data_IF_634368996789
#
_entry.id   IF_634368996789
#
_cell.length_a   1.000
_cell.length_b   1.000
_cell.length_c   1.000
_cell.angle_alpha   90.00
_cell.angle_beta   90.00
_cell.angle_gamma   90.00
#
_symmetry.space_group_name_H-M   'P 1'
#
loop_
_entity.id
_entity.type
_entity.pdbx_description
1 polymer ?
#
# COMPACT_ATOMS: atom_id res chain seq x y z
N UNK A 1 39.67 -25.49 54.90
CA UNK A 1 40.02 -25.26 52.95
C UNK A 1 38.44 -25.08 52.60
N UNK A 2 37.80 -23.83 52.43
CA UNK A 2 38.58 -22.46 51.41
C UNK A 2 37.24 -22.07 51.09
N UNK A 3 35.77 -21.52 51.98
CA UNK A 3 35.74 -19.71 51.45
C UNK A 3 35.80 -19.44 50.14
N UNK A 4 34.53 -19.04 49.61
CA UNK A 4 34.39 -17.86 48.90
C UNK A 4 32.87 -18.11 48.31
N UNK A 5 32.01 -17.64 48.59
CA UNK A 5 31.49 -16.17 49.18
C UNK A 5 31.57 -15.46 47.99
N UNK A 6 30.53 -15.28 47.12
CA UNK A 6 30.47 -14.19 46.06
C UNK A 6 28.84 -13.50 45.95
N UNK A 7 28.25 -12.90 47.34
CA UNK A 7 27.03 -12.07 47.16
C UNK A 7 28.03 -10.82 46.23
N UNK A 8 26.71 -10.81 44.95
CA UNK A 8 27.06 -9.08 44.41
C UNK A 8 25.67 -9.03 44.20
N UNK A 9 25.55 -7.94 45.79
CA UNK A 9 25.85 -6.38 45.75
C UNK A 9 24.29 -5.88 44.96
N UNK A 10 23.56 -5.46 45.68
CA UNK A 10 22.95 -4.00 45.40
C UNK A 10 23.18 -3.35 44.88
N UNK A 11 22.16 -2.59 43.50
CA UNK A 11 22.14 -0.92 42.81
C UNK A 11 21.14 -0.98 42.87
N UNK A 12 20.14 -0.61 43.92
CA UNK A 12 20.19 0.79 44.14
C UNK A 12 19.91 1.84 43.30
N UNK A 13 19.40 2.08 41.95
CA UNK A 13 19.39 3.49 41.49
C UNK A 13 17.92 3.63 41.62
N UNK A 14 17.50 4.21 43.17
CA UNK A 14 17.14 5.85 42.94
C UNK A 14 17.05 6.57 42.64
N UNK A 15 16.67 6.92 41.45
CA UNK A 15 16.33 8.33 40.67
C UNK A 15 15.48 8.68 41.57
N UNK A 16 15.55 9.43 42.43
CA UNK A 16 14.91 10.40 42.80
C UNK A 16 15.16 11.89 42.25
N UNK A 17 14.70 11.80 41.27
CA UNK A 17 14.20 13.39 40.85
C UNK A 17 13.02 14.27 41.37
N UNK A 18 13.55 14.94 42.55
CA UNK A 18 12.43 16.00 43.08
C UNK A 18 12.65 17.52 41.73
N UNK A 19 11.48 17.41 40.85
CA UNK A 19 11.50 18.98 40.00
C UNK A 19 10.14 19.34 40.77
N UNK A 20 10.17 19.84 41.64
CA UNK A 20 9.16 20.74 42.13
C UNK A 20 9.52 21.97 41.44
N UNK A 21 8.79 22.39 40.71
CA UNK A 21 8.43 23.81 40.34
C UNK A 21 7.27 23.73 40.16
N UNK A 22 6.56 24.65 40.85
CA UNK A 22 5.55 25.49 40.30
C UNK A 22 5.24 26.45 38.94
N UNK A 23 4.46 26.20 37.88
CA UNK A 23 4.53 26.92 37.02
C UNK A 23 3.63 26.86 36.77
N UNK A 24 2.56 27.45 37.01
CA UNK A 24 1.07 28.10 36.25
C UNK A 24 1.99 28.58 34.75
N UNK A 25 1.79 27.71 33.96
CA UNK A 25 1.33 27.89 32.46
C UNK A 25 -0.07 27.96 32.55
N UNK A 26 -0.15 29.31 32.09
CA UNK A 26 -1.11 30.01 31.81
C UNK A 26 -1.91 29.16 30.68
N UNK A 27 -3.39 29.11 30.82
CA UNK A 27 -4.12 28.39 29.47
C UNK A 27 -3.59 28.84 28.18
N UNK A 28 -3.23 28.95 27.62
CA UNK A 28 -3.14 29.33 26.27
C UNK A 28 -4.01 28.73 25.44
N UNK A 29 -4.78 30.23 25.00
CA UNK A 29 -5.70 29.92 24.54
C UNK A 29 -5.76 29.21 23.00
N UNK A 30 -5.99 27.72 22.50
CA UNK A 30 -5.65 26.85 21.70
C UNK A 30 -6.28 27.04 20.81
N UNK A 31 -5.64 27.87 20.19
CA UNK A 31 -6.10 27.98 18.30
C UNK A 31 -6.63 26.86 17.96
N UNK A 32 -7.67 26.54 16.33
CA UNK A 32 -7.62 25.40 16.73
C UNK A 32 -6.92 25.12 15.83
N UNK A 33 -6.83 23.32 15.87
CA UNK A 33 -5.38 22.93 14.81
C UNK A 33 -5.71 23.57 13.48
N UNK A 34 -4.66 23.48 12.80
CA UNK A 34 -4.54 23.93 11.29
C UNK A 34 -5.36 22.61 10.37
N UNK A 35 -6.91 23.13 9.88
CA UNK A 35 -7.22 22.16 9.08
C UNK A 35 -6.87 21.03 8.71
N UNK A 36 -5.29 21.21 7.67
CA UNK A 36 -4.24 20.33 7.81
C UNK A 36 -3.75 18.84 8.49
N UNK A 37 -3.61 19.35 9.93
CA UNK A 37 -3.54 18.40 10.97
C UNK A 37 -5.08 17.75 11.20
N UNK A 38 -5.91 18.23 10.90
CA UNK A 38 -7.26 17.22 11.03
C UNK A 38 -7.40 16.22 9.60
N UNK A 39 -7.31 16.60 8.86
CA UNK A 39 -7.35 15.84 7.52
C UNK A 39 -6.01 14.66 7.59
N UNK A 40 -4.92 14.73 8.40
CA UNK A 40 -3.78 13.97 8.36
C UNK A 40 -4.36 12.94 9.95
N UNK A 41 -4.58 13.35 10.71
CA UNK A 41 -5.23 12.40 11.56
C UNK A 41 -6.38 11.63 11.37
N UNK A 42 -7.35 12.51 10.38
CA UNK A 42 -8.20 11.28 10.16
C UNK A 42 -7.80 10.00 8.80
N UNK A 43 -6.54 10.83 8.01
CA UNK A 43 -5.97 9.53 6.96
C UNK A 43 -5.48 8.69 8.37
N UNK A 44 -4.39 8.75 9.12
CA UNK A 44 -3.75 7.90 9.88
C UNK A 44 -4.78 7.03 10.35
N UNK A 45 -6.21 7.37 10.99
CA UNK A 45 -7.62 6.69 11.45
C UNK A 45 -8.06 5.69 10.38
N UNK A 46 -8.17 6.55 8.86
CA UNK A 46 -8.36 5.50 7.74
C UNK A 46 -7.39 4.68 7.60
N UNK A 47 -6.52 5.02 7.21
CA UNK A 47 -5.48 3.69 6.91
C UNK A 47 -5.30 2.89 8.28
N UNK A 48 -5.30 2.48 9.63
CA UNK A 48 -5.73 2.08 10.82
C UNK A 48 -7.22 0.72 10.07
N UNK A 49 -8.14 1.54 10.25
CA UNK A 49 -9.79 0.78 9.98
C UNK A 49 -9.20 0.49 8.19
N UNK A 50 -8.80 0.48 7.50
CA UNK A 50 -8.56 -0.06 5.78
C UNK A 50 -7.72 -1.42 6.44
N UNK A 51 -6.61 -1.38 7.27
CA UNK A 51 -5.42 -2.47 7.85
C UNK A 51 -6.00 -3.36 8.32
N UNK A 52 -7.26 -3.33 9.55
CA UNK A 52 -7.88 -3.77 10.40
C UNK A 52 -8.89 -4.74 9.59
N UNK A 53 -9.78 -3.96 8.68
CA UNK A 53 -10.32 -4.45 7.90
C UNK A 53 -9.84 -5.61 6.79
N UNK A 54 -9.08 -5.04 6.15
CA UNK A 54 -8.10 -5.91 5.43
C UNK A 54 -7.62 -7.58 6.22
N UNK A 55 -7.42 -7.42 7.50
CA UNK A 55 -6.95 -8.54 7.80
C UNK A 55 -8.12 -9.31 8.21
N UNK A 56 -8.91 -8.88 8.60
CA UNK A 56 -10.02 -9.39 8.82
C UNK A 56 -11.24 -10.03 7.00
N UNK A 57 -10.62 -9.65 6.23
CA UNK A 57 -11.27 -9.82 4.81
C UNK A 57 -10.34 -11.22 4.45
N UNK A 58 -9.23 -11.20 4.91
CA UNK A 58 -8.11 -12.20 4.92
C UNK A 58 -8.03 -13.47 5.69
N UNK A 59 -8.74 -13.45 7.02
CA UNK A 59 -8.78 -14.18 7.93
C UNK A 59 -10.45 -14.98 7.35
N UNK A 60 -11.48 -13.80 7.37
CA UNK A 60 -12.89 -14.69 6.65
C UNK A 60 -12.55 -15.42 5.42
N UNK A 61 -11.34 -15.21 4.58
CA UNK A 61 -11.20 -15.96 3.05
C UNK A 61 -10.38 -16.93 3.54
N UNK A 62 -9.72 -17.38 4.50
CA UNK A 62 -8.90 -17.96 4.97
C UNK A 62 -9.71 -19.20 5.80
N UNK A 63 -11.07 -18.79 6.09
CA UNK A 63 -11.96 -19.79 6.96
C UNK A 63 -13.23 -20.02 6.06
N UNK A 64 -13.43 -19.57 4.68
CA UNK A 64 -13.83 -20.14 3.70
C UNK A 64 -13.04 -20.95 2.97
N UNK A 65 -11.76 -20.77 2.84
CA UNK A 65 -11.14 -22.30 2.36
C UNK A 65 -11.27 -23.71 3.92
N UNK A 66 -11.22 -23.07 4.58
CA UNK A 66 -11.53 -24.30 5.74
C UNK A 66 -12.59 -24.67 6.00
N UNK A 67 -13.96 -24.53 4.63
CA UNK A 67 -14.92 -24.98 4.58
C UNK A 67 -16.73 -24.53 5.82
N UNK A 68 -15.86 -23.08 5.83
CA UNK A 68 -17.12 -22.32 6.71
C UNK A 68 -18.22 -21.92 5.95
N UNK A 69 -19.58 -21.86 6.67
CA UNK A 69 -20.81 -21.63 6.03
C UNK A 69 -21.16 -20.39 5.06
N UNK A 70 -22.09 -20.60 4.54
CA UNK A 70 -23.08 -19.44 3.90
C UNK A 70 -23.02 -17.79 4.43
N UNK A 71 -23.09 -18.15 5.60
CA UNK A 71 -23.05 -16.85 6.37
C UNK A 71 -21.70 -15.87 6.43
N UNK A 72 -20.92 -16.98 6.30
CA UNK A 72 -19.61 -16.17 6.42
C UNK A 72 -19.16 -15.43 5.18
N UNK A 73 -19.54 -15.94 4.21
CA UNK A 73 -19.62 -16.07 2.90
C UNK A 73 -20.17 -14.21 2.61
N UNK A 74 -21.70 -14.31 3.15
CA UNK A 74 -21.82 -12.80 3.17
C UNK A 74 -21.79 -12.16 3.76
N UNK A 75 -21.07 -12.12 5.37
CA UNK A 75 -20.09 -11.17 5.86
C UNK A 75 -18.81 -10.96 5.11
N UNK A 76 -18.60 -11.96 4.40
CA UNK A 76 -17.09 -11.48 3.52
C UNK A 76 -17.59 -10.66 2.67
N UNK A 77 -18.37 -10.72 1.75
CA UNK A 77 -18.69 -9.64 1.17
C UNK A 77 -18.82 -8.39 1.23
N UNK A 78 -19.75 -8.34 2.75
CA UNK A 78 -20.13 -7.17 3.53
C UNK A 78 -19.14 -6.00 4.09
N UNK A 79 -17.69 -6.90 4.46
CA UNK A 79 -16.88 -6.53 4.84
C UNK A 79 -16.06 -6.21 3.81
N UNK A 80 -15.75 -6.75 2.74
CA UNK A 80 -15.04 -6.59 1.05
C UNK A 80 -15.56 -5.09 0.98
N UNK A 81 -17.29 -4.80 0.71
CA UNK A 81 -18.06 -3.45 0.11
C UNK A 81 -17.12 -2.53 1.01
N UNK A 82 -17.26 -2.92 2.54
CA UNK A 82 -17.03 -1.44 3.58
C UNK A 82 -15.48 -1.34 3.57
N UNK A 83 -14.30 -2.15 2.67
CA UNK A 83 -12.99 -1.95 2.76
C UNK A 83 -13.20 -1.13 1.50
N UNK A 84 -13.54 -1.14 0.19
CA UNK A 84 -13.67 -0.50 -0.59
C UNK A 84 -14.57 0.90 -0.40
N UNK A 85 -15.24 1.34 0.33
CA UNK A 85 -15.78 2.46 0.27
C UNK A 85 -14.40 3.10 1.30
N UNK A 86 -13.84 2.64 2.68
CA UNK A 86 -12.56 3.37 3.12
C UNK A 86 -11.87 3.59 2.59
N UNK A 87 -11.06 2.61 1.61
CA UNK A 87 -10.45 3.24 0.45
C UNK A 87 -10.51 4.60 -0.11
N UNK A 88 -11.96 4.30 -0.58
CA UNK A 88 -12.28 5.48 -1.34
C UNK A 88 -12.45 6.99 -0.58
N UNK A 89 -13.05 6.97 0.71
CA UNK A 89 -12.43 8.10 1.67
C UNK A 89 -11.19 8.37 1.70
N UNK A 90 -10.57 7.86 1.76
CA UNK A 90 -8.97 7.65 2.13
C UNK A 90 -8.41 8.26 0.92
N UNK A 91 -8.61 8.01 -0.36
CA UNK A 91 -8.17 8.59 -1.36
C UNK A 91 -8.32 10.10 -1.34
N UNK A 92 -9.76 10.35 -1.13
CA UNK A 92 -10.80 11.48 -1.25
C UNK A 92 -9.76 12.83 -0.08
N UNK A 93 -9.44 12.59 1.00
CA UNK A 93 -8.87 13.02 2.04
C UNK A 93 -7.67 13.13 1.30
N UNK A 94 -6.86 12.20 0.64
CA UNK A 94 -5.55 12.12 0.87
C UNK A 94 -5.53 13.48 -0.50
N UNK A 95 -6.23 13.50 -1.51
CA UNK A 95 -6.53 14.45 -2.83
C UNK A 95 -7.08 15.88 -2.10
N UNK A 96 -7.76 15.81 -1.25
CA UNK A 96 -7.45 17.44 -0.81
C UNK A 96 -5.83 17.84 0.26
N UNK A 97 -5.34 16.75 0.74
CA UNK A 97 -4.09 17.27 1.20
C UNK A 97 -2.73 18.01 -0.45
N UNK A 98 -3.13 16.98 -1.30
CA UNK A 98 -2.38 16.74 -1.96
C UNK A 98 -2.74 18.35 -3.48
N UNK A 99 -3.77 18.46 -3.08
CA UNK A 99 -4.50 19.60 -3.89
C UNK A 99 -4.21 21.00 -3.63
N UNK A 100 -4.92 21.09 -2.14
CA UNK A 100 -4.90 22.13 -0.88
C UNK A 100 -3.39 22.39 -0.29
N UNK A 101 -2.89 21.75 0.16
CA UNK A 101 -1.73 21.58 0.67
C UNK A 101 -0.33 20.98 0.31
N UNK A 102 -0.06 21.54 -0.70
CA UNK A 102 1.05 20.39 -1.36
C UNK A 102 2.28 20.91 -0.71
N UNK A 103 2.92 21.86 -0.21
CA UNK A 103 3.75 22.29 0.55
C UNK A 103 3.95 21.16 1.72
N UNK A 104 2.70 20.66 2.20
CA UNK A 104 2.83 19.85 3.57
C UNK A 104 2.62 18.31 3.10
N UNK A 105 2.38 17.92 1.76
CA UNK A 105 2.94 16.47 1.36
C UNK A 105 4.71 16.14 1.25
N UNK A 106 4.55 14.91 1.67
CA UNK A 106 6.04 14.58 2.11
C UNK A 106 7.31 15.05 1.47
N UNK A 107 7.83 15.80 2.48
CA UNK A 107 9.54 16.01 2.13
C UNK A 107 10.02 15.22 1.05
N UNK A 108 9.65 13.79 1.11
CA UNK A 108 10.48 12.72 0.17
C UNK A 108 9.49 12.78 -0.85
N UNK A 109 10.96 13.01 -2.38
CA UNK A 109 10.08 13.42 -3.69
C UNK A 109 8.75 12.70 -4.13
N UNK A 110 8.03 13.75 -4.78
CA UNK A 110 6.96 13.16 -5.52
C UNK A 110 6.33 12.27 -5.80
N UNK A 111 6.26 10.85 -5.08
CA UNK A 111 5.32 9.51 -5.50
C UNK A 111 4.60 9.35 -5.45
N UNK A 112 3.71 9.72 -6.17
CA UNK A 112 2.11 9.33 -6.11
C UNK A 112 1.66 7.88 -6.24
N UNK A 113 1.74 6.75 -5.77
CA UNK A 113 0.98 5.87 -5.47
C UNK A 113 -0.26 5.75 -5.03
N UNK A 114 -1.61 5.09 -5.97
CA UNK A 114 -2.96 5.01 -5.53
C UNK A 114 -2.67 3.87 -4.86
N UNK A 115 -3.27 3.66 -3.67
CA UNK A 115 -3.50 2.65 -3.28
C UNK A 115 -5.22 1.85 -3.44
N UNK A 116 -5.18 1.11 -4.18
CA UNK A 116 -6.62 0.84 -5.01
C UNK A 116 -6.43 -0.86 -4.08
N UNK A 117 -7.79 -1.12 -3.27
CA UNK A 117 -8.54 -2.19 -3.31
C UNK A 117 -8.07 -3.43 -4.13
N UNK A 118 -7.18 -4.43 -4.30
CA UNK A 118 -7.26 -5.70 -4.48
C UNK A 118 -8.34 -6.51 -4.82
N UNK A 119 -9.26 -6.80 -5.90
CA UNK A 119 -10.32 -7.78 -6.30
C UNK A 119 -10.39 -9.01 -4.72
N UNK A 120 -11.41 -9.68 -5.00
CA UNK A 120 -11.69 -10.45 -3.54
C UNK A 120 -11.41 -11.54 -4.21
N UNK A 121 -11.09 -11.71 -5.29
CA UNK A 121 -10.47 -12.99 -6.52
C UNK A 121 -9.48 -12.73 -6.24
N UNK A 122 -8.29 -12.03 -6.33
CA UNK A 122 -6.84 -11.48 -6.37
C UNK A 122 -6.33 -11.75 -4.76
N UNK A 123 -7.11 -11.71 -3.92
CA UNK A 123 -7.31 -11.76 -2.37
C UNK A 123 -7.36 -13.39 -2.16
N UNK A 124 -8.24 -13.94 -2.60
CA UNK A 124 -8.58 -15.22 -2.37
C UNK A 124 -7.15 -15.91 -3.16
N UNK A 125 -6.54 -15.62 -4.18
CA UNK A 125 -5.52 -16.46 -4.66
C UNK A 125 -4.39 -15.95 -4.20
N UNK A 126 -4.11 -14.82 -3.16
CA UNK A 126 -3.31 -14.68 -2.48
C UNK A 126 -2.95 -15.95 -0.98
N UNK A 127 -3.98 -16.46 -0.84
CA UNK A 127 -4.12 -16.83 0.13
C UNK A 127 -4.57 -18.99 -0.51
N UNK A 128 -4.74 -18.61 -1.30
CA UNK A 128 -5.30 -20.30 -2.03
C UNK A 128 -4.13 -21.04 -1.98
N UNK A 129 -4.12 -22.41 -1.86
CA UNK A 129 -3.25 -23.56 -1.64
C UNK A 129 -2.95 -23.61 -3.65
N UNK A 130 -4.01 -23.34 -4.52
CA UNK A 130 -4.14 -23.28 -5.91
C UNK A 130 -2.96 -22.48 -6.26
N UNK A 131 -2.58 -21.13 -5.42
CA UNK A 131 -1.77 -20.55 -6.12
C UNK A 131 -0.17 -20.72 -5.91
N UNK A 132 -0.18 -21.50 -4.69
CA UNK A 132 0.97 -22.07 -4.43
C UNK A 132 1.44 -23.26 -5.15
N UNK A 133 0.52 -23.99 -5.54
CA UNK A 133 0.70 -24.97 -6.66
C UNK A 133 1.14 -24.30 -7.63
N UNK A 134 0.20 -23.14 -8.45
CA UNK A 134 0.85 -22.74 -9.64
C UNK A 134 2.50 -22.14 -9.68
N UNK A 135 2.56 -21.34 -8.27
CA UNK A 135 4.31 -20.90 -7.95
C UNK A 135 4.89 -22.13 -7.75
N UNK A 136 4.80 -23.65 -7.56
CA UNK A 136 5.96 -25.21 -7.09
C UNK A 136 6.08 -24.82 -8.60
N UNK A 137 4.54 -25.57 -9.75
CA UNK A 137 4.61 -25.57 -10.80
C UNK A 137 5.33 -25.34 -11.71
N UNK A 138 5.66 -23.71 -11.52
CA UNK A 138 6.33 -22.70 -12.02
C UNK A 138 7.46 -22.44 -11.81
N UNK A 139 8.55 -23.15 -10.56
CA UNK A 139 9.18 -23.31 -10.45
C UNK A 139 9.74 -24.54 -10.95
N UNK A 140 9.02 -25.63 -10.65
CA UNK A 140 9.38 -26.97 -11.26
C UNK A 140 9.58 -26.94 -12.74
N UNK A 141 9.06 -26.27 -13.31
CA UNK A 141 9.65 -25.81 -15.20
C UNK A 141 10.88 -25.03 -15.25
N UNK A 142 10.85 -24.38 -14.18
CA UNK A 142 12.06 -23.44 -14.45
C UNK A 142 13.59 -24.30 -14.05
N UNK A 143 13.53 -24.37 -12.98
CA UNK A 143 14.37 -25.76 -12.69
C UNK A 143 14.86 -27.36 -13.31
N UNK A 144 13.75 -27.82 -14.16
CA UNK A 144 13.44 -28.90 -14.93
C UNK A 144 12.91 -28.89 -15.44
N UNK A 145 12.19 -28.02 -16.51
CA UNK A 145 11.98 -27.64 -17.66
C UNK A 145 12.67 -27.22 -19.01
N UNK A 146 13.88 -27.17 -18.57
CA UNK A 146 14.79 -27.39 -19.69
C UNK A 146 14.66 -28.62 -20.50
N UNK A 147 14.04 -29.09 -21.40
CA UNK A 147 14.19 -29.99 -22.24
C UNK A 147 15.06 -29.35 -23.30
N UNK A 148 15.99 -29.78 -23.93
CA UNK A 148 17.12 -29.74 -24.81
C UNK A 148 17.12 -28.80 -25.84
N UNK A 149 16.15 -28.22 -26.14
CA UNK A 149 15.48 -27.47 -27.40
C UNK A 149 15.53 -26.42 -27.29
N UNK A 150 15.66 -25.69 -26.54
CA UNK A 150 16.13 -23.97 -26.06
C UNK A 150 17.35 -23.92 -25.68
N UNK A 151 18.57 -24.63 -26.03
CA UNK A 151 19.71 -24.07 -25.38
C UNK A 151 20.62 -24.36 -27.32
N UNK A 152 19.77 -23.92 -27.88
CA UNK A 152 20.71 -23.88 -29.33
C UNK A 152 20.18 -22.63 -29.76
N UNK A 153 19.68 -21.35 -29.06
CA UNK A 153 20.31 -20.78 -29.87
C UNK A 153 20.90 -18.97 -28.60
N UNK A 154 22.33 -19.50 -28.80
CA UNK A 154 23.21 -18.63 -28.31
C UNK A 154 23.15 -17.74 -29.50
N UNK A 155 23.11 -16.01 -28.94
CA UNK A 155 23.05 -14.61 -30.13
C UNK A 155 24.52 -14.66 -30.68
N UNK A 156 24.60 -14.50 -31.56
CA UNK A 156 25.95 -14.05 -31.95
C UNK A 156 25.48 -13.21 -33.58
N UNK A 157 25.22 -11.57 -33.85
CA UNK A 157 25.94 -10.65 -34.44
C UNK A 157 25.29 -9.58 -34.92
N UNK A 158 25.89 -8.52 -34.08
CA UNK A 158 26.10 -7.04 -34.34
C UNK A 158 26.13 -6.90 -36.36
N UNK A 159 25.58 -5.82 -36.86
CA UNK A 159 25.75 -5.40 -38.39
C UNK A 159 24.24 -5.27 -38.76
N UNK A 160 23.89 -3.60 -38.25
CA UNK A 160 23.92 -2.34 -39.24
C UNK A 160 23.60 -2.31 -40.75
N UNK A 161 22.10 -2.43 -41.18
CA UNK A 161 21.44 -1.54 -42.30
C UNK A 161 20.42 -0.77 -42.19
N UNK A 162 20.17 0.73 -41.90
CA UNK A 162 19.22 1.30 -42.23
C UNK A 162 19.37 1.29 -44.02
N UNK A 163 18.08 1.18 -44.37
CA UNK A 163 17.66 1.90 -45.08
C UNK A 163 16.25 2.74 -45.35
N UNK A 164 16.24 4.31 -45.26
CA UNK A 164 15.14 5.46 -45.52
C UNK A 164 13.65 4.94 -45.73
N UNK A 165 12.94 5.61 -45.45
CA UNK A 165 11.87 6.06 -45.89
C UNK A 165 11.87 6.99 -47.07
N UNK A 166 10.39 7.15 -48.10
CA UNK A 166 9.39 7.65 -47.73
C UNK A 166 7.85 7.37 -48.13
N UNK A 167 7.43 8.20 -47.73
CA UNK A 167 5.96 8.72 -48.14
C UNK A 167 4.93 8.24 -49.12
N UNK A 168 3.65 7.87 -48.91
CA UNK A 168 2.81 8.46 -48.53
C UNK A 168 1.02 8.09 -49.16
N UNK A 169 0.45 8.79 -48.56
CA UNK A 169 -1.01 9.10 -48.47
C UNK A 169 -2.64 8.54 -48.63
N UNK A 170 -3.50 9.09 -47.34
CA UNK A 170 -4.40 9.14 -47.84
C UNK A 170 -5.47 8.54 -47.14
N UNK A 171 -6.94 8.19 -46.16
CA UNK A 171 -7.29 9.58 -45.83
C UNK A 171 -8.20 8.82 -44.82
N UNK A 172 -8.60 9.46 -43.76
CA UNK A 172 -9.68 10.34 -43.64
C UNK A 172 -10.02 10.19 -42.01
N UNK A 173 -10.13 11.93 -41.65
CA UNK A 173 -11.52 12.31 -41.20
C UNK A 173 -11.57 11.91 -39.43
N UNK A 174 -11.78 12.36 -38.78
CA UNK A 174 -12.02 14.03 -38.24
C UNK A 174 -12.93 14.07 -36.55
N UNK A 175 -12.52 14.49 -35.93
CA UNK A 175 -12.84 14.50 -34.43
C UNK A 175 -12.14 15.75 -33.41
N UNK A 176 -11.82 16.91 -33.49
CA UNK A 176 -11.60 17.56 -32.68
C UNK A 176 -12.63 18.41 -32.16
N UNK A 177 -13.15 18.49 -30.90
CA UNK A 177 -13.74 19.79 -30.25
C UNK A 177 -12.54 20.25 -29.39
N UNK A 178 -12.81 21.85 -30.27
CA UNK A 178 -12.27 22.91 -29.07
C UNK A 178 -13.90 23.86 -28.39
N UNK A 179 -13.53 24.30 -27.35
CA UNK A 179 -14.43 25.04 -26.33
C UNK A 179 -14.47 26.26 -27.13
N UNK A 180 -15.43 26.71 -27.05
CA UNK A 180 -15.46 28.79 -27.32
C UNK A 180 -14.96 28.90 -25.95
N UNK A 181 -14.51 30.32 -26.71
CA UNK A 181 -14.19 31.47 -25.13
C UNK A 181 -14.74 32.05 -25.57
N UNK A 182 -15.99 32.64 -24.96
CA UNK A 182 -16.57 33.93 -25.23
C UNK A 182 -15.79 34.55 -24.18
N UNK A 183 -15.51 36.10 -24.39
CA UNK A 183 -14.98 37.53 -23.13
C UNK A 183 -15.80 38.68 -23.83
N UNK A 184 -15.69 39.14 -23.19
CA UNK A 184 -16.39 40.46 -22.74
C UNK A 184 -18.06 40.56 -22.74
#
# INVERSE_FOLDING_TARGET
MGLRSLTFISCLIASSLAIASGGEKAAEKSSPPPEWVEIQSRLQVLKAKMGAKEKMVRDLIADKHRGASHESFEHLKREHAELRKLSEEYEQQRNVLRYRYPEKGLKDGRKYQRVEVKSLTDMENQIGMEAVLQKTQNKMHRQYGASEEDSARTPASAGEARPAAPLNKSSSEEGVTTPSVMSK
#
